data_IF_765978447921
#
_entry.id   IF_765978447921
#
_cell.length_a   1.000
_cell.length_b   1.000
_cell.length_c   1.000
_cell.angle_alpha   90.00
_cell.angle_beta   90.00
_cell.angle_gamma   90.00
#
_symmetry.space_group_name_H-M   'P 1'
#
loop_
_entity.id
_entity.type
_entity.pdbx_description
1 polymer ?
#
# COMPACT_ATOMS: atom_id res chain seq x y z
N UNK A 1 4.73 0.30 -9.60
CA UNK A 1 3.45 1.18 -9.12
C UNK A 1 3.20 0.30 -7.67
N UNK A 2 2.09 1.51 -6.46
CA UNK A 2 2.06 0.74 -5.50
C UNK A 2 0.59 1.40 -5.15
N UNK A 3 -0.43 0.65 -5.18
CA UNK A 3 -1.83 1.29 -4.72
C UNK A 3 -2.19 0.97 -3.28
N UNK A 4 -2.16 2.23 -2.22
CA UNK A 4 -2.92 1.70 -1.24
C UNK A 4 -3.89 2.30 -1.07
N UNK A 5 -4.59 1.94 0.27
CA UNK A 5 -6.39 2.43 0.52
C UNK A 5 -6.53 2.86 1.62
N UNK A 6 -6.92 3.80 2.43
CA UNK A 6 -7.10 4.13 3.48
C UNK A 6 -8.54 3.40 3.95
N UNK A 7 -8.07 3.28 5.52
CA UNK A 7 -9.10 2.09 6.12
C UNK A 7 -10.02 3.41 7.13
N UNK A 8 -10.98 3.56 6.71
CA UNK A 8 -11.82 4.45 7.33
C UNK A 8 -11.60 3.99 8.46
N UNK A 9 -11.97 4.69 10.29
CA UNK A 9 -11.80 4.55 11.23
C UNK A 9 -13.43 4.46 12.22
N UNK A 10 -14.03 5.08 11.17
CA UNK A 10 -15.39 4.89 11.55
C UNK A 10 -16.14 3.93 11.04
N UNK A 11 -15.97 3.81 9.29
CA UNK A 11 -16.77 2.17 9.13
C UNK A 11 -16.58 1.06 9.33
N UNK A 12 -16.89 0.41 10.24
CA UNK A 12 -16.83 -0.80 10.53
C UNK A 12 -17.25 -1.75 9.59
N UNK A 13 -16.77 -1.75 8.14
CA UNK A 13 -17.02 -2.44 7.29
C UNK A 13 -16.08 -2.95 6.72
N UNK A 14 -15.55 -4.60 6.81
CA UNK A 14 -14.77 -4.63 5.91
C UNK A 14 -14.18 -4.57 4.80
N UNK A 15 -13.15 -4.13 4.53
CA UNK A 15 -13.17 -3.80 2.69
C UNK A 15 -12.64 -4.75 2.06
N UNK A 16 -14.12 -5.49 1.28
CA UNK A 16 -12.99 -6.18 0.38
C UNK A 16 -12.68 -5.72 -0.52
N UNK A 17 -11.47 -6.67 -0.35
CA UNK A 17 -9.90 -5.95 -1.25
C UNK A 17 -9.48 -7.07 -2.49
N UNK A 18 -11.02 -8.44 -2.68
CA UNK A 18 -10.43 -9.57 -3.60
C UNK A 18 -10.59 -8.86 -5.19
N UNK A 19 -10.91 -7.60 -5.56
CA UNK A 19 -10.52 -6.88 -6.52
C UNK A 19 -9.58 -6.12 -7.06
N UNK A 20 -8.94 -5.97 -6.01
CA UNK A 20 -7.65 -5.61 -6.23
C UNK A 20 -6.22 -6.55 -6.84
N UNK A 21 -5.60 -6.32 -7.59
CA UNK A 21 -4.53 -6.96 -8.04
C UNK A 21 -3.49 -6.19 -9.19
N UNK A 22 -2.35 -6.46 -8.71
CA UNK A 22 -1.70 -6.33 -9.79
C UNK A 22 -0.43 -6.94 -10.10
N UNK A 23 0.52 -6.42 -11.00
CA UNK A 23 1.15 -7.85 -11.56
C UNK A 23 2.61 -8.51 -10.97
N UNK A 24 2.70 -7.66 -9.56
CA UNK A 24 3.70 -8.45 -8.67
C UNK A 24 2.65 -9.24 -7.74
N UNK A 25 2.82 -10.88 -7.58
CA UNK A 25 2.07 -11.52 -6.80
C UNK A 25 2.46 -11.09 -5.31
N UNK A 26 1.63 -11.29 -4.33
CA UNK A 26 1.40 -10.74 -3.05
C UNK A 26 2.04 -12.80 -2.19
N UNK A 27 3.62 -12.73 -1.80
CA UNK A 27 3.77 -13.90 -0.62
C UNK A 27 4.37 -13.37 0.77
N UNK A 28 3.30 -13.96 1.84
CA UNK A 28 4.07 -13.85 2.81
C UNK A 28 4.72 -14.80 3.62
N UNK A 29 5.47 -15.83 3.02
CA UNK A 29 6.56 -16.44 3.02
C UNK A 29 7.67 -15.98 3.15
N UNK A 30 8.53 -15.94 4.33
CA UNK A 30 9.97 -15.38 3.92
C UNK A 30 10.95 -15.44 3.07
N UNK A 31 10.90 -16.57 2.37
CA UNK A 31 11.66 -17.29 1.36
C UNK A 31 11.27 -16.78 0.04
N UNK A 32 10.17 -16.44 -0.13
CA UNK A 32 9.53 -15.64 -1.53
C UNK A 32 10.40 -14.95 -2.53
N UNK A 33 10.47 -15.00 -3.39
CA UNK A 33 11.06 -14.18 -4.73
C UNK A 33 9.89 -14.06 -5.16
N UNK A 34 10.28 -12.53 -6.10
CA UNK A 34 9.32 -11.92 -7.18
C UNK A 34 8.18 -11.66 -6.78
N UNK A 35 7.91 -10.90 -5.38
CA UNK A 35 6.63 -11.08 -5.10
C UNK A 35 6.59 -9.77 -3.95
N UNK A 36 5.58 -9.54 -3.26
CA UNK A 36 6.06 -8.41 -2.05
C UNK A 36 4.74 -8.74 -0.93
N UNK A 37 5.12 -7.91 0.09
CA UNK A 37 4.00 -8.75 1.56
C UNK A 37 4.31 -7.31 2.09
N UNK A 38 3.18 -7.57 3.11
CA UNK A 38 3.57 -6.22 4.29
C UNK A 38 4.12 -6.77 5.41
N UNK A 39 5.27 -6.14 5.69
CA UNK A 39 6.14 -6.22 6.86
C UNK A 39 4.95 -6.07 8.26
N UNK A 40 5.43 -6.68 9.55
CA UNK A 40 5.07 -5.97 11.02
C UNK A 40 5.08 -4.48 10.88
N UNK A 41 4.34 -3.95 11.22
CA UNK A 41 4.62 -2.94 11.40
C UNK A 41 5.24 -1.78 12.64
N UNK A 42 5.86 -3.06 13.59
CA UNK A 42 6.14 -2.83 15.10
C UNK A 42 7.50 -3.18 14.90
N UNK A 43 8.21 -3.70 13.18
CA UNK A 43 9.43 -3.35 12.72
C UNK A 43 9.98 -2.25 12.70
N UNK A 44 9.12 -1.31 12.38
CA UNK A 44 9.32 0.29 12.42
C UNK A 44 9.18 0.96 13.84
N UNK A 45 10.55 1.85 13.61
CA UNK A 45 9.97 3.00 14.99
C UNK A 45 9.78 4.28 14.71
N UNK A 46 7.90 5.13 15.17
CA UNK A 46 7.96 6.25 14.99
C UNK A 46 8.28 7.25 15.94
N UNK A 47 8.21 8.45 15.89
CA UNK A 47 8.09 8.71 17.02
C UNK A 47 7.21 8.90 18.00
N UNK A 48 7.81 9.06 19.59
CA UNK A 48 6.68 9.14 20.25
C UNK A 48 5.74 10.50 20.49
N UNK A 49 4.22 10.38 20.98
CA UNK A 49 3.91 11.56 21.36
C UNK A 49 4.15 12.75 22.10
N UNK A 50 5.71 12.21 23.08
CA UNK A 50 6.70 13.03 23.78
C UNK A 50 7.70 12.99 23.27
N UNK A 51 7.54 12.95 22.13
CA UNK A 51 9.20 12.80 21.35
C UNK A 51 10.07 14.14 21.28
N UNK A 52 9.04 15.63 21.26
CA UNK A 52 9.80 16.33 21.31
C UNK A 52 10.62 17.01 22.82
N UNK A 53 10.43 16.20 24.00
CA UNK A 53 10.91 16.24 25.14
C UNK A 53 12.18 14.97 25.78
N UNK A 54 11.60 14.13 25.03
CA UNK A 54 12.35 12.65 25.61
C UNK A 54 13.27 12.68 24.59
N UNK A 55 12.76 12.26 23.27
CA UNK A 55 13.60 11.67 21.81
C UNK A 55 13.37 10.42 21.84
N UNK A 56 11.99 9.96 22.09
CA UNK A 56 11.45 8.52 22.60
C UNK A 56 10.78 7.86 21.33
N UNK A 57 11.62 6.81 20.70
CA UNK A 57 10.56 6.18 19.50
C UNK A 57 10.12 5.24 20.01
N UNK A 58 8.35 4.86 19.68
CA UNK A 58 7.79 3.38 19.94
C UNK A 58 7.52 2.81 18.75
N UNK A 59 7.31 1.09 18.56
CA UNK A 59 7.04 0.67 17.60
C UNK A 59 5.74 1.38 16.99
N UNK A 60 5.61 1.12 15.63
CA UNK A 60 4.83 2.01 14.52
C UNK A 60 2.77 1.13 14.92
N UNK A 61 2.81 -0.11 15.15
CA UNK A 61 1.99 -0.44 15.56
C UNK A 61 0.87 -0.95 13.92
N UNK A 62 -0.54 -1.24 14.14
CA UNK A 62 -0.95 -1.11 12.86
C UNK A 62 -0.63 0.26 11.66
N UNK A 63 -0.64 -0.21 10.51
CA UNK A 63 -0.67 1.03 9.52
C UNK A 63 -2.54 1.54 9.13
N UNK A 64 -2.69 2.60 9.05
CA UNK A 64 -3.66 3.53 8.75
C UNK A 64 -4.65 3.13 7.03
N UNK A 65 -3.96 2.43 6.60
CA UNK A 65 -3.86 2.48 5.18
C UNK A 65 -2.85 0.88 4.74
N UNK A 66 -3.85 0.09 4.06
CA UNK A 66 -3.50 -0.70 3.42
C UNK A 66 -2.96 -0.54 2.11
N UNK A 67 -1.97 -1.98 1.89
CA UNK A 67 -1.44 -1.55 0.37
C UNK A 67 -2.25 -3.13 0.02
N UNK A 68 -2.72 -2.58 -1.62
CA UNK A 68 -3.35 -3.78 -1.61
C UNK A 68 -3.19 -4.10 -3.39
N UNK A 69 -2.10 -3.22 -4.11
CA UNK A 69 -1.82 -4.34 -5.11
C UNK A 69 -0.33 -3.16 -5.39
N UNK A 70 0.44 -3.93 -6.39
CA UNK A 70 1.75 -3.91 -6.49
C UNK A 70 1.93 -4.49 -8.13
N UNK A 71 2.44 -3.45 -9.00
CA UNK A 71 2.61 -3.14 -10.46
C UNK A 71 4.33 -3.04 -10.42
N UNK A 72 4.93 -3.98 -11.41
CA UNK A 72 6.69 -4.12 -11.40
C UNK A 72 6.63 -3.69 -13.27
N UNK A 73 6.40 -2.52 -13.31
CA UNK A 73 7.02 -2.13 -14.70
C UNK A 73 8.37 -2.11 -14.83
N UNK A 74 8.03 -2.55 -16.15
CA UNK A 74 10.05 -2.29 -16.48
C UNK A 74 9.99 -1.57 -17.82
N UNK A 75 10.17 -0.49 -18.58
CA UNK A 75 10.76 0.08 -20.02
C UNK A 75 12.01 0.83 -19.63
N UNK A 76 12.55 0.84 -20.87
CA UNK A 76 13.72 2.01 -21.18
C UNK A 76 12.95 3.61 -21.01
N UNK A 77 11.90 4.04 -21.60
CA UNK A 77 10.70 5.20 -21.55
C UNK A 77 10.44 4.86 -19.72
N UNK A 78 10.21 6.65 -19.98
CA UNK A 78 9.49 7.03 -18.80
C UNK A 78 7.96 6.40 -19.15
N UNK A 79 6.91 6.26 -18.26
CA UNK A 79 6.07 5.40 -18.35
C UNK A 79 4.88 6.82 -17.23
N UNK A 80 4.26 7.46 -17.71
CA UNK A 80 3.35 8.46 -17.55
C UNK A 80 2.33 8.04 -17.55
N UNK A 81 1.16 7.87 -16.52
CA UNK A 81 -0.10 7.88 -16.73
C UNK A 81 -0.67 6.29 -16.79
N UNK A 82 0.22 5.72 -15.70
CA UNK A 82 0.48 4.33 -15.28
C UNK A 82 -0.74 3.50 -14.74
N UNK A 83 -1.60 5.00 -13.72
CA UNK A 83 -3.36 4.89 -13.50
C UNK A 83 -4.14 5.16 -14.50
N UNK A 84 -3.99 4.86 -15.59
CA UNK A 84 -4.95 5.39 -16.59
C UNK A 84 -5.43 3.99 -17.45
N UNK A 85 -4.21 3.23 -17.44
CA UNK A 85 -4.02 1.79 -17.89
C UNK A 85 -5.67 0.91 -17.80
N UNK A 86 -6.41 0.57 -18.80
CA UNK A 86 -7.55 -0.01 -18.47
C UNK A 86 -7.22 -1.33 -17.70
N UNK A 87 -8.11 -1.83 -16.61
CA UNK A 87 -8.51 -2.27 -15.54
C UNK A 87 -6.74 -2.18 -14.68
N UNK A 88 -6.17 -1.18 -14.37
CA UNK A 88 -5.67 -0.63 -13.42
C UNK A 88 -6.37 -1.05 -12.04
N UNK A 89 -5.93 -1.34 -10.92
CA UNK A 89 -5.69 -1.23 -9.58
C UNK A 89 -6.53 0.07 -9.21
N UNK A 90 -5.94 1.24 -9.90
CA UNK A 90 -6.49 2.55 -9.31
C UNK A 90 -7.84 2.82 -9.73
N UNK A 91 -7.66 1.86 -10.62
CA UNK A 91 -9.31 2.46 -11.07
C UNK A 91 -10.58 1.88 -10.81
N UNK A 92 -9.94 0.38 -10.24
CA UNK A 92 -11.16 -0.75 -9.52
C UNK A 92 -11.82 0.72 -8.35
N UNK A 93 -10.34 1.08 -7.72
CA UNK A 93 -10.37 1.58 -6.23
C UNK A 93 -11.29 3.32 -6.27
N UNK A 94 -11.10 4.03 -7.80
CA UNK A 94 -12.04 4.70 -7.85
C UNK A 94 -13.49 4.53 -8.22
N UNK A 95 -13.81 3.50 -9.14
CA UNK A 95 -15.29 2.62 -9.15
C UNK A 95 -15.93 2.30 -7.42
N UNK A 96 -14.81 1.86 -6.86
CA UNK A 96 -15.69 1.37 -5.63
C UNK A 96 -15.40 3.02 -4.44
N UNK A 97 -15.18 4.02 -4.98
CA UNK A 97 -15.31 5.30 -4.46
C UNK A 97 -14.38 5.22 -3.61
N UNK A 98 -13.27 4.24 -3.07
CA UNK A 98 -12.48 4.31 -1.85
C UNK A 98 -10.83 5.55 -1.96
N UNK A 99 -10.97 5.80 -0.91
CA UNK A 99 -9.63 7.16 -0.88
C UNK A 99 -8.60 6.26 -0.94
N UNK A 100 -7.83 6.73 -2.07
CA UNK A 100 -6.54 5.91 -2.60
C UNK A 100 -5.41 6.49 -2.37
N UNK A 101 -4.09 6.24 -2.72
CA UNK A 101 -3.04 6.52 -3.14
C UNK A 101 -2.13 5.72 -3.88
N UNK A 102 -2.30 6.17 -4.89
CA UNK A 102 -1.04 5.52 -5.90
C UNK A 102 0.48 6.05 -6.14
N UNK A 103 1.26 5.42 -5.78
CA UNK A 103 2.87 5.91 -5.97
C UNK A 103 3.52 5.17 -6.64
N UNK A 104 4.02 5.92 -8.09
CA UNK A 104 4.57 5.19 -9.31
C UNK A 104 6.43 5.89 -8.64
N UNK A 105 6.89 4.63 -8.61
CA UNK A 105 8.61 4.46 -8.16
C UNK A 105 9.36 4.28 -9.62
N UNK A 106 9.88 5.47 -10.26
CA UNK A 106 10.45 5.36 -11.69
C UNK A 106 11.65 6.15 -11.91
#
# INVERSE_FOLDING_TARGET
MFLIIGLDEEDSGEIDFSGFSGNLRRDDRDNSRDCWRISDGNNFRVRSKNFIYDKSKVPAGKPLMELVAVDWFKDVKRMDHVAKRKGCAVQVAAEKGLFSLAINLQ
#
